data_IF_374508965679
#
_entry.id   IF_374508965679
#
_cell.length_a   1.000
_cell.length_b   1.000
_cell.length_c   1.000
_cell.angle_alpha   90.00
_cell.angle_beta   90.00
_cell.angle_gamma   90.00
#
_symmetry.space_group_name_H-M   'P 1'
#
loop_
_entity.id
_entity.type
_entity.pdbx_description
1 polymer ?
#
# COMPACT_ATOMS: atom_id res chain seq x y z
N UNK A 1 19.92 68.95 -35.57
CA UNK A 1 18.65 68.34 -36.29
C UNK A 1 19.01 66.84 -35.29
N UNK A 2 18.39 66.61 -33.78
CA UNK A 2 17.38 66.07 -33.46
C UNK A 2 17.97 64.59 -33.83
N UNK A 3 18.48 63.66 -33.05
CA UNK A 3 18.08 62.82 -31.81
C UNK A 3 17.06 61.61 -32.27
N UNK A 4 17.78 60.43 -32.15
CA UNK A 4 16.92 59.26 -31.14
C UNK A 4 18.03 58.32 -30.39
N UNK A 5 18.13 57.98 -29.16
CA UNK A 5 18.74 56.92 -29.02
C UNK A 5 16.94 56.13 -28.35
N UNK A 6 17.56 54.87 -28.83
CA UNK A 6 16.37 53.69 -28.40
C UNK A 6 17.11 52.86 -27.12
N UNK A 7 16.66 53.32 -26.12
CA UNK A 7 16.75 52.86 -24.73
C UNK A 7 15.79 51.39 -24.37
N UNK A 8 16.37 50.72 -24.98
CA UNK A 8 15.24 49.23 -24.05
C UNK A 8 15.90 48.65 -22.89
N UNK A 9 14.22 49.15 -22.19
CA UNK A 9 14.19 48.71 -20.56
C UNK A 9 13.82 47.08 -20.73
N UNK A 10 14.88 46.35 -19.98
CA UNK A 10 14.50 44.75 -19.91
C UNK A 10 13.96 45.06 -18.63
N UNK A 11 12.20 44.56 -18.56
CA UNK A 11 11.76 44.65 -17.47
C UNK A 11 11.71 42.58 -16.45
N UNK A 12 12.94 42.96 -15.73
CA UNK A 12 13.05 41.31 -15.06
C UNK A 12 11.96 40.98 -14.20
N UNK A 13 10.65 40.60 -14.57
CA UNK A 13 9.76 40.16 -13.62
C UNK A 13 10.20 38.99 -12.87
N UNK A 14 10.67 38.94 -11.50
CA UNK A 14 11.09 38.07 -10.24
C UNK A 14 9.34 38.21 -9.92
N UNK A 15 8.84 37.14 -10.37
CA UNK A 15 7.61 36.93 -9.65
C UNK A 15 8.28 35.93 -8.64
N UNK A 16 8.58 36.40 -7.62
CA UNK A 16 8.40 35.99 -5.91
C UNK A 16 7.25 34.81 -5.23
N UNK A 17 6.70 33.81 -5.59
CA UNK A 17 5.78 33.15 -5.44
C UNK A 17 5.68 32.88 -3.84
N UNK A 18 4.99 33.74 -3.39
CA UNK A 18 5.15 33.70 -1.69
C UNK A 18 4.84 31.94 -1.44
N UNK A 19 5.58 31.57 -0.91
CA UNK A 19 5.11 30.67 -0.18
C UNK A 19 4.18 30.57 0.56
N UNK A 20 2.79 30.13 0.70
CA UNK A 20 1.62 30.14 1.04
C UNK A 20 1.99 28.81 2.05
N UNK A 21 2.45 29.23 3.09
CA UNK A 21 2.86 28.54 4.54
C UNK A 21 1.17 27.55 4.38
N UNK A 22 0.75 26.50 4.06
CA UNK A 22 0.06 25.52 4.14
C UNK A 22 -0.40 25.26 5.57
N UNK A 23 -0.78 25.42 6.70
CA UNK A 23 -1.24 25.58 7.75
C UNK A 23 -1.25 23.53 8.25
N UNK A 24 -1.00 23.42 9.30
CA UNK A 24 -0.63 21.85 9.46
C UNK A 24 -1.43 21.12 9.05
N UNK A 25 -1.45 20.09 7.81
CA UNK A 25 -2.35 19.22 7.24
C UNK A 25 -3.31 18.97 7.74
N UNK A 26 -4.47 18.83 7.54
CA UNK A 26 -5.52 18.22 8.03
C UNK A 26 -5.30 17.30 8.58
N UNK A 27 -6.54 17.10 9.70
CA UNK A 27 -6.24 15.33 10.30
C UNK A 27 -6.91 14.50 9.69
N UNK A 28 -6.09 13.58 8.76
CA UNK A 28 -6.60 12.77 7.56
C UNK A 28 -7.68 11.72 9.01
N UNK A 29 -8.69 11.53 8.27
CA UNK A 29 -9.81 10.98 8.16
C UNK A 29 -9.40 8.97 7.75
N UNK A 30 -9.47 8.44 8.88
CA UNK A 30 -9.42 7.11 8.46
C UNK A 30 -10.68 6.56 7.79
N UNK A 31 -12.25 6.90 7.91
CA UNK A 31 -13.35 6.71 7.80
C UNK A 31 -13.44 6.33 6.12
N UNK A 32 -14.07 5.17 5.74
CA UNK A 32 -14.07 4.63 4.14
C UNK A 32 -15.49 5.15 3.88
N UNK A 33 -15.62 5.15 2.73
CA UNK A 33 -16.72 5.83 1.62
C UNK A 33 -17.49 4.37 1.81
N UNK A 34 -16.57 3.40 0.44
CA UNK A 34 -16.93 2.41 -0.05
C UNK A 34 -16.70 1.49 1.22
N UNK A 35 -17.66 0.50 2.01
CA UNK A 35 -17.40 -0.44 2.77
C UNK A 35 -17.22 -1.55 1.94
N UNK A 36 -16.25 -2.07 1.70
CA UNK A 36 -15.95 -3.71 1.15
C UNK A 36 -16.27 -4.39 2.74
N UNK A 37 -17.13 -5.59 2.51
CA UNK A 37 -17.31 -6.54 3.27
C UNK A 37 -16.31 -7.87 3.29
N UNK A 38 -16.31 -8.37 2.03
CA UNK A 38 -15.34 -9.18 1.48
C UNK A 38 -14.93 -9.54 0.47
N UNK A 39 -13.61 -10.27 0.44
CA UNK A 39 -12.81 -10.09 -1.10
C UNK A 39 -12.63 -11.75 -0.65
N UNK A 40 -13.29 -12.99 -1.77
CA UNK A 40 -12.92 -14.05 -1.43
C UNK A 40 -12.12 -14.78 -2.88
N UNK A 41 -11.30 -15.71 -2.72
CA UNK A 41 -10.59 -16.10 -3.73
C UNK A 41 -10.64 -17.56 -3.28
N UNK A 42 -11.49 -17.94 -4.98
CA UNK A 42 -11.31 -19.99 -4.71
C UNK A 42 -10.04 -20.40 -4.57
N UNK A 43 -9.99 -21.48 -3.23
CA UNK A 43 -9.07 -22.09 -2.97
C UNK A 43 -8.29 -21.74 -2.09
N UNK A 44 -8.70 -20.88 -1.57
CA UNK A 44 -7.91 -19.95 -0.49
C UNK A 44 -8.43 -19.87 0.78
N UNK A 45 -8.21 -19.77 2.23
CA UNK A 45 -8.81 -19.81 3.33
C UNK A 45 -9.96 -18.25 3.05
N UNK A 46 -11.53 -18.71 3.00
CA UNK A 46 -12.30 -17.41 2.79
C UNK A 46 -13.47 -16.93 3.83
N UNK A 47 -13.74 -15.94 4.33
CA UNK A 47 -13.10 -15.01 3.39
C UNK A 47 -11.74 -14.52 3.35
N UNK A 48 -11.03 -14.25 2.06
CA UNK A 48 -10.26 -13.96 2.20
C UNK A 48 -9.42 -12.77 2.61
N UNK A 49 -10.14 -11.13 2.81
CA UNK A 49 -10.40 -10.63 3.88
C UNK A 49 -12.01 -10.44 4.13
N UNK A 50 -11.68 -9.81 5.12
CA UNK A 50 -13.06 -9.47 5.90
C UNK A 50 -13.12 -8.17 6.73
N UNK A 51 -13.92 -7.19 6.39
CA UNK A 51 -13.90 -6.20 7.25
C UNK A 51 -15.82 -5.69 8.01
N UNK A 52 -15.32 -5.53 9.14
CA UNK A 52 -16.72 -4.56 9.89
C UNK A 52 -16.41 -3.25 10.23
N UNK A 53 -17.34 -2.70 10.27
CA UNK A 53 -17.35 -1.42 10.28
C UNK A 53 -18.48 -0.88 11.28
N UNK A 54 -17.96 0.36 12.22
CA UNK A 54 -19.01 1.02 13.05
C UNK A 54 -19.98 1.80 11.90
N UNK A 55 -21.48 2.72 12.95
CA UNK A 55 -21.78 3.46 12.36
C UNK A 55 -21.25 4.61 11.22
N UNK A 56 -20.13 4.77 11.97
CA UNK A 56 -19.57 6.24 11.22
C UNK A 56 -18.57 5.49 10.13
N UNK A 57 -18.42 4.36 9.93
CA UNK A 57 -17.77 3.85 8.75
C UNK A 57 -16.39 3.82 9.19
N UNK A 58 -15.84 3.79 10.15
CA UNK A 58 -14.54 3.44 10.74
C UNK A 58 -14.41 1.76 10.53
N UNK A 59 -13.29 0.98 9.79
CA UNK A 59 -13.18 -0.15 9.82
C UNK A 59 -13.16 -0.60 11.47
N UNK A 60 -13.74 -1.86 12.14
CA UNK A 60 -13.38 -2.21 13.85
C UNK A 60 -13.05 -3.67 13.70
N UNK A 61 -13.26 -4.35 12.61
CA UNK A 61 -12.51 -5.73 12.51
C UNK A 61 -11.93 -6.06 11.43
N UNK A 62 -10.92 -6.42 11.01
CA UNK A 62 -9.99 -6.81 9.83
C UNK A 62 -9.59 -8.37 9.99
N UNK A 63 -10.09 -8.93 8.92
CA UNK A 63 -9.82 -10.85 9.21
C UNK A 63 -8.94 -10.61 7.75
N UNK A 64 -8.05 -11.62 7.80
CA UNK A 64 -7.33 -12.29 6.36
C UNK A 64 -7.33 -13.87 6.89
N UNK A 65 -7.36 -14.13 5.48
CA UNK A 65 -7.27 -15.53 5.23
C UNK A 65 -8.35 -16.83 6.24
N UNK A 66 -9.25 -16.56 5.95
CA UNK A 66 -10.46 -17.43 7.52
C UNK A 66 -9.90 -17.07 8.77
N UNK A 67 -9.65 -15.57 8.80
CA UNK A 67 -9.62 -15.18 10.55
C UNK A 67 -8.22 -15.67 11.10
N UNK A 68 -7.16 -16.37 10.10
CA UNK A 68 -6.27 -16.55 10.37
C UNK A 68 -5.35 -15.49 11.25
N UNK A 69 -5.34 -14.16 10.41
CA UNK A 69 -5.34 -13.24 11.06
C UNK A 69 -6.48 -12.52 11.26
N UNK A 70 -6.90 -12.25 12.51
CA UNK A 70 -8.20 -11.04 12.95
C UNK A 70 -7.67 -10.13 14.04
N UNK A 71 -7.81 -8.88 13.21
CA UNK A 71 -8.11 -7.69 14.09
C UNK A 71 -8.84 -6.82 14.70
N UNK A 72 -8.63 -6.30 16.13
CA UNK A 72 -9.34 -5.25 16.33
C UNK A 72 -8.51 -4.09 15.97
N UNK A 73 -9.75 -3.06 15.26
CA UNK A 73 -9.05 -2.16 14.89
C UNK A 73 -9.14 -0.60 15.94
N UNK A 74 -8.64 -0.41 16.55
CA UNK A 74 -8.70 1.56 17.10
C UNK A 74 -8.20 2.29 16.40
N UNK A 75 -8.97 3.67 16.66
CA UNK A 75 -8.49 4.65 16.68
C UNK A 75 -8.11 6.08 17.85
N UNK A 76 -7.41 6.94 17.18
CA UNK A 76 -7.49 7.98 17.79
C UNK A 76 -7.13 8.98 17.06
N UNK A 77 -7.66 10.28 17.37
CA UNK A 77 -7.99 11.36 16.43
C UNK A 77 -8.16 10.91 15.47
N UNK A 78 -9.11 10.00 14.87
CA UNK A 78 -10.05 9.72 14.04
C UNK A 78 -8.68 9.09 12.83
N UNK A 79 -7.72 8.32 13.41
CA UNK A 79 -6.89 7.70 12.81
C UNK A 79 -6.34 6.27 13.68
N UNK A 80 -5.92 5.54 12.82
CA UNK A 80 -5.67 3.87 13.22
C UNK A 80 -4.55 4.50 13.83
N UNK A 81 -4.73 4.07 15.51
CA UNK A 81 -3.79 3.88 16.14
C UNK A 81 -3.33 2.55 16.30
N UNK A 82 -3.99 1.46 16.66
CA UNK A 82 -3.34 0.43 17.02
C UNK A 82 -4.25 -0.95 16.20
N UNK A 83 -3.80 -1.74 15.64
CA UNK A 83 -4.19 -2.88 15.17
C UNK A 83 -3.99 -4.15 16.63
N UNK A 84 -5.07 -5.28 17.04
CA UNK A 84 -4.73 -6.37 17.72
C UNK A 84 -5.21 -7.63 17.24
N UNK A 85 -3.98 -8.48 16.80
CA UNK A 85 -4.25 -9.60 16.63
C UNK A 85 -5.01 -10.42 17.58
N UNK A 86 -6.12 -10.88 17.73
CA UNK A 86 -6.83 -11.74 18.50
C UNK A 86 -6.57 -12.54 18.97
N UNK A 87 -5.80 -13.71 18.03
CA UNK A 87 -5.22 -14.94 18.48
C UNK A 87 -4.18 -14.86 19.03
N UNK A 88 -2.82 -13.84 18.84
CA UNK A 88 -1.86 -14.27 19.60
C UNK A 88 -1.41 -12.82 20.00
N UNK A 89 -2.49 -11.80 20.69
CA UNK A 89 -2.22 -10.68 21.76
C UNK A 89 -0.95 -9.81 20.89
N UNK A 90 -0.57 -9.92 19.79
CA UNK A 90 0.22 -9.03 19.25
C UNK A 90 -0.36 -7.70 18.57
N UNK A 91 0.52 -6.92 18.74
CA UNK A 91 -0.43 -5.69 18.34
C UNK A 91 0.58 -4.77 17.20
N UNK A 92 -0.16 -4.38 16.25
CA UNK A 92 0.61 -2.80 15.51
C UNK A 92 0.22 -1.60 15.74
N UNK A 93 1.37 -1.13 16.16
CA UNK A 93 1.44 0.41 16.98
C UNK A 93 1.80 1.29 15.71
N UNK A 94 0.76 2.07 15.46
CA UNK A 94 1.07 3.30 14.37
C UNK A 94 1.40 4.46 14.81
N UNK A 95 2.47 5.34 14.34
CA UNK A 95 3.01 6.65 14.74
C UNK A 95 3.67 7.28 13.03
N UNK A 96 2.92 8.41 13.34
CA UNK A 96 2.34 9.62 12.42
C UNK A 96 3.64 10.70 12.42
N UNK A 97 4.12 11.03 11.51
CA UNK A 97 4.56 12.40 10.95
C UNK A 97 3.86 12.49 10.24
N UNK A 98 3.59 13.92 9.87
CA UNK A 98 3.21 15.35 8.92
C UNK A 98 1.58 14.61 8.41
N UNK A 99 0.97 13.79 9.55
CA UNK A 99 -0.01 13.49 9.38
C UNK A 99 -0.38 12.02 8.77
N UNK A 100 0.78 11.23 8.56
CA UNK A 100 1.15 10.31 7.43
C UNK A 100 1.72 8.84 8.51
N UNK A 101 1.37 8.13 8.19
CA UNK A 101 1.82 6.75 9.18
C UNK A 101 3.53 6.84 8.55
N UNK A 102 4.48 7.35 9.40
CA UNK A 102 5.91 7.29 9.54
C UNK A 102 6.30 5.64 9.86
N UNK A 103 5.65 5.27 11.37
CA UNK A 103 6.11 3.80 11.41
C UNK A 103 5.10 3.38 11.92
N UNK A 104 5.10 1.91 12.10
CA UNK A 104 4.30 0.53 12.72
C UNK A 104 5.20 -0.32 13.49
N UNK A 105 5.04 -0.37 14.95
CA UNK A 105 6.05 -1.30 15.63
C UNK A 105 5.33 -2.52 16.10
N UNK A 106 5.11 -3.86 15.61
CA UNK A 106 5.26 -4.70 15.92
C UNK A 106 5.42 -4.92 17.43
N UNK A 107 4.45 -5.44 17.87
CA UNK A 107 4.81 -5.58 20.10
C UNK A 107 3.75 -6.89 20.42
N UNK A 108 4.12 -7.34 21.72
CA UNK A 108 3.75 -8.33 22.15
C UNK A 108 2.87 -7.22 23.22
N UNK A 109 1.62 -7.40 23.68
CA UNK A 109 0.79 -6.43 24.05
C UNK A 109 1.04 -6.35 25.65
N UNK A 110 1.72 -8.11 26.27
CA UNK A 110 1.85 -7.69 27.36
C UNK A 110 3.29 -7.10 27.96
N UNK A 111 4.39 -7.50 27.13
CA UNK A 111 5.88 -7.36 27.64
C UNK A 111 5.96 -6.34 26.93
N UNK A 112 5.02 -5.40 25.72
CA UNK A 112 5.65 -4.39 25.16
C UNK A 112 7.03 -4.73 23.87
N UNK A 113 6.99 -5.72 24.23
CA UNK A 113 8.44 -6.49 23.33
C UNK A 113 8.42 -6.12 21.76
N UNK A 114 9.16 -5.54 21.24
CA UNK A 114 8.97 -5.35 20.04
C UNK A 114 9.65 -6.55 18.96
N UNK A 115 8.88 -7.20 17.82
CA UNK A 115 9.46 -8.22 17.48
C UNK A 115 9.48 -7.64 15.50
N UNK A 116 8.99 -6.62 15.15
CA UNK A 116 9.17 -6.04 13.51
C UNK A 116 9.05 -4.09 14.24
N UNK A 117 9.34 -4.24 12.91
CA UNK A 117 9.19 -2.00 12.52
C UNK A 117 8.92 -1.99 11.17
N UNK A 118 7.76 -1.93 10.55
CA UNK A 118 7.39 -1.45 9.24
C UNK A 118 7.53 0.58 9.63
N UNK A 119 8.53 0.90 8.35
CA UNK A 119 9.23 2.13 8.15
C UNK A 119 8.48 2.67 6.61
N UNK A 120 7.09 3.54 6.78
CA UNK A 120 7.14 4.33 5.72
C UNK A 120 7.79 5.50 5.03
N UNK A 121 8.09 5.74 4.11
CA UNK A 121 8.63 6.86 3.06
C UNK A 121 7.42 7.60 2.10
N UNK A 122 7.57 8.52 2.01
CA UNK A 122 6.72 9.28 0.95
C UNK A 122 7.20 10.14 -0.05
N UNK A 123 6.86 10.32 -0.92
CA UNK A 123 7.40 11.66 -2.10
C UNK A 123 6.62 12.43 -1.56
N UNK A 124 7.08 13.68 -1.75
CA UNK A 124 6.30 15.23 -1.73
C UNK A 124 4.93 15.30 -1.65
N UNK A 125 4.48 14.85 -2.62
CA UNK A 125 2.81 14.99 -3.24
C UNK A 125 1.85 14.14 -2.21
N UNK A 126 2.57 13.00 -1.20
CA UNK A 126 2.04 12.16 -0.33
C UNK A 126 2.19 11.14 -0.71
N UNK A 127 2.24 10.39 -1.99
CA UNK A 127 2.02 9.18 -2.24
C UNK A 127 3.29 8.25 -1.73
N UNK A 128 2.77 6.83 -0.95
CA UNK A 128 3.70 6.21 -0.62
C UNK A 128 5.15 5.65 -1.21
N UNK A 129 6.30 6.39 -1.21
CA UNK A 129 7.24 5.81 -1.55
C UNK A 129 7.82 4.34 -1.52
N UNK A 130 8.15 4.21 -0.05
CA UNK A 130 8.86 3.15 0.40
C UNK A 130 8.01 2.69 1.73
N UNK A 131 8.30 1.17 1.79
CA UNK A 131 8.08 0.40 3.33
C UNK A 131 9.13 -0.38 3.34
N UNK A 132 9.94 -0.72 4.55
CA UNK A 132 10.94 -1.08 5.05
C UNK A 132 10.31 -1.93 6.10
N UNK A 133 10.40 -3.26 6.14
CA UNK A 133 10.44 -4.01 7.49
C UNK A 133 11.55 -4.59 7.83
N UNK A 134 11.76 -4.14 8.83
CA UNK A 134 12.33 -4.30 10.22
C UNK A 134 12.49 -5.74 11.17
N UNK A 135 12.83 -6.64 11.48
CA UNK A 135 12.97 -7.40 12.48
C UNK A 135 14.26 -7.08 13.54
N UNK A 136 13.60 -7.41 15.12
CA UNK A 136 14.22 -7.26 16.25
C UNK A 136 14.44 -8.44 16.37
N UNK A 137 15.58 -8.78 16.98
CA UNK A 137 16.34 -10.14 17.74
C UNK A 137 16.77 -9.68 18.73
N UNK A 138 16.70 -10.96 19.47
CA UNK A 138 16.32 -11.45 21.11
C UNK A 138 18.37 -10.81 21.48
N UNK A 139 18.97 -10.07 22.39
CA UNK A 139 20.12 -10.05 22.87
C UNK A 139 21.11 -8.85 21.70
N UNK A 140 19.97 -8.56 20.65
CA UNK A 140 20.72 -7.48 19.53
C UNK A 140 20.08 -6.15 19.69
N UNK A 141 20.90 -4.71 19.93
CA UNK A 141 20.28 -3.69 20.16
C UNK A 141 19.93 -2.84 18.67
N UNK A 142 20.07 -3.60 17.41
CA UNK A 142 19.55 -3.09 16.12
C UNK A 142 18.47 -3.74 15.82
N UNK A 143 17.74 -3.41 14.75
CA UNK A 143 17.17 -4.30 13.52
C UNK A 143 17.67 -4.69 12.08
N UNK A 144 17.36 -6.08 11.86
CA UNK A 144 17.89 -5.92 10.28
C UNK A 144 16.92 -5.61 9.35
N UNK A 145 16.75 -5.07 8.31
CA UNK A 145 16.06 -5.07 7.17
C UNK A 145 15.82 -6.04 6.68
N UNK A 146 14.81 -6.78 6.36
CA UNK A 146 14.01 -8.43 6.50
C UNK A 146 13.01 -8.16 4.78
N UNK A 147 12.60 -7.01 4.56
CA UNK A 147 12.02 -6.69 3.34
C UNK A 147 12.17 -5.70 3.07
N UNK A 148 11.68 -4.96 1.54
CA UNK A 148 11.70 -3.72 1.70
C UNK A 148 11.12 -3.52 0.17
N UNK A 149 10.17 -2.62 -0.15
CA UNK A 149 9.25 -2.56 -0.70
C UNK A 149 9.56 -0.70 -1.69
N UNK A 150 9.70 -1.01 -2.94
CA UNK A 150 9.80 0.63 -3.36
C UNK A 150 8.60 1.03 -4.74
N UNK A 151 8.06 2.14 -4.45
CA UNK A 151 6.86 2.35 -5.37
C UNK A 151 7.04 3.66 -6.35
N UNK A 152 7.02 3.41 -7.08
CA UNK A 152 6.79 4.32 -8.20
C UNK A 152 5.97 4.68 -8.64
N UNK A 153 5.44 6.04 -9.47
CA UNK A 153 3.76 6.42 -9.60
C UNK A 153 4.05 6.84 -10.86
N UNK A 154 3.15 6.90 -12.31
CA UNK A 154 2.85 7.75 -12.84
C UNK A 154 2.50 9.16 -12.72
N UNK A 155 2.43 10.27 -13.59
CA UNK A 155 2.21 11.37 -13.33
C UNK A 155 0.29 11.39 -12.81
N UNK A 156 -0.51 10.63 -13.20
CA UNK A 156 -1.79 10.75 -12.80
C UNK A 156 -1.93 10.10 -11.69
N UNK A 157 -0.87 9.54 -10.54
CA UNK A 157 -1.19 9.04 -9.51
C UNK A 157 -1.26 7.75 -9.55
N UNK A 158 -1.22 6.86 -10.48
CA UNK A 158 -1.27 5.01 -10.41
C UNK A 158 0.18 4.79 -10.05
N UNK A 159 -0.17 3.28 -9.50
CA UNK A 159 1.02 3.00 -9.45
C UNK A 159 1.65 2.45 -10.91
N UNK A 160 2.78 2.84 -11.24
CA UNK A 160 3.50 2.51 -12.26
C UNK A 160 4.81 1.38 -12.32
N UNK A 161 5.12 1.24 -11.17
CA UNK A 161 5.99 -0.39 -11.04
C UNK A 161 6.05 0.00 -9.37
N UNK A 162 6.16 -1.20 -9.33
CA UNK A 162 6.92 -1.32 -7.93
C UNK A 162 8.48 -2.64 -7.39
N UNK A 163 9.51 -2.25 -7.05
CA UNK A 163 10.28 -3.31 -6.97
C UNK A 163 10.29 -3.90 -5.15
N UNK A 164 10.45 -5.35 -5.20
CA UNK A 164 10.00 -5.85 -3.92
C UNK A 164 12.09 -6.57 -3.93
N UNK A 165 12.51 -6.19 -2.43
CA UNK A 165 13.96 -7.12 -2.22
C UNK A 165 13.88 -7.20 -1.19
N UNK A 166 14.15 -8.94 -0.94
CA UNK A 166 14.53 -9.65 0.93
C UNK A 166 15.88 -9.85 0.95
N UNK A 167 15.94 -9.76 2.24
CA UNK A 167 17.05 -10.04 3.16
C UNK A 167 17.68 -11.70 2.73
N UNK A 168 19.17 -11.50 2.30
CA UNK A 168 19.99 -12.77 2.46
C UNK A 168 20.26 -13.13 3.69
N UNK A 169 19.91 -14.13 3.98
CA UNK A 169 19.82 -14.95 5.17
C UNK A 169 21.69 -15.05 5.71
N UNK A 170 22.34 -15.32 5.09
CA UNK A 170 23.89 -15.37 4.91
C UNK A 170 24.37 -13.74 5.53
N UNK A 171 23.91 -12.96 4.32
CA UNK A 171 24.73 -11.38 4.55
C UNK A 171 23.85 -10.36 4.82
N UNK A 172 22.62 -10.56 5.75
CA UNK A 172 21.56 -9.41 6.00
C UNK A 172 21.76 -8.46 4.83
N UNK A 173 21.92 -8.67 4.07
CA UNK A 173 21.61 -7.91 3.03
C UNK A 173 20.48 -7.85 2.25
N UNK A 174 19.35 -6.60 1.89
CA UNK A 174 18.53 -6.64 0.88
C UNK A 174 18.86 -6.61 -0.60
N UNK A 175 18.56 -8.07 -0.67
CA UNK A 175 18.52 -8.45 -2.39
C UNK A 175 17.22 -7.74 -3.54
N UNK A 176 17.62 -7.34 -4.32
CA UNK A 176 16.30 -7.33 -5.73
C UNK A 176 15.36 -9.00 -5.52
N UNK A 177 14.08 -9.12 -5.66
CA UNK A 177 13.90 -10.36 -6.13
C UNK A 177 13.22 -10.30 -6.53
N UNK A 178 11.92 -9.38 -7.35
CA UNK A 178 11.21 -8.92 -7.93
C UNK A 178 10.81 -7.66 -8.47
N UNK A 179 10.63 -7.22 -9.75
CA UNK A 179 10.06 -6.34 -10.41
C UNK A 179 8.52 -6.37 -10.83
N UNK A 180 7.29 -5.77 -10.22
CA UNK A 180 6.22 -5.49 -11.10
C UNK A 180 5.91 -4.36 -11.76
N UNK A 181 5.40 -4.13 -12.96
CA UNK A 181 5.40 -3.34 -13.65
C UNK A 181 3.98 -3.60 -14.13
N UNK A 182 2.78 -1.76 -13.86
CA UNK A 182 2.10 -2.25 -14.20
C UNK A 182 2.10 -1.47 -15.61
N UNK A 183 1.18 -2.20 -16.77
CA UNK A 183 1.20 -1.85 -18.32
C UNK A 183 -0.19 -1.21 -17.92
N UNK A 184 -1.53 -1.22 -17.49
CA UNK A 184 -2.76 -0.45 -18.06
C UNK A 184 -3.47 -0.60 -16.69
N UNK A 185 -4.37 0.43 -17.00
CA UNK A 185 -5.59 0.80 -15.95
C UNK A 185 -7.01 0.58 -16.47
N UNK A 186 -7.74 0.70 -15.47
CA UNK A 186 -9.01 1.05 -16.48
C UNK A 186 -9.77 2.58 -15.87
N UNK A 187 -10.73 3.07 -15.86
CA UNK A 187 -11.14 4.05 -15.61
C UNK A 187 -11.91 3.91 -14.19
N UNK A 188 -12.05 2.91 -13.39
CA UNK A 188 -12.76 2.79 -12.25
C UNK A 188 -12.22 2.70 -10.97
N UNK A 189 -12.78 2.91 -9.87
CA UNK A 189 -12.57 2.86 -8.64
C UNK A 189 -11.68 1.91 -8.23
N UNK A 190 -10.44 1.65 -8.09
CA UNK A 190 -10.26 0.14 -7.45
C UNK A 190 -10.28 0.12 -5.98
N UNK A 191 -10.09 -0.74 -5.19
CA UNK A 191 -11.10 -0.81 -4.01
C UNK A 191 -10.30 -2.02 -3.15
N UNK A 192 -9.09 -2.75 -3.71
CA UNK A 192 -8.01 -3.61 -3.19
C UNK A 192 -6.73 -2.78 -3.29
N UNK A 193 -5.87 -2.63 -2.30
CA UNK A 193 -5.18 -1.80 -1.87
C UNK A 193 -4.08 -2.95 -0.88
N UNK A 194 -5.23 -3.70 -0.13
CA UNK A 194 -4.46 -4.29 0.88
C UNK A 194 -3.25 -5.85 0.39
N UNK A 195 -3.53 -5.96 -0.86
CA UNK A 195 -3.06 -7.60 -1.15
C UNK A 195 -1.61 -7.33 -1.72
N UNK A 196 -0.93 -6.09 -2.03
CA UNK A 196 0.08 -5.69 -2.64
C UNK A 196 1.56 -5.40 -1.67
N UNK A 197 0.86 -5.03 -0.58
CA UNK A 197 2.04 -4.94 0.72
C UNK A 197 1.84 -6.28 1.56
N UNK A 198 1.15 -7.25 1.42
CA UNK A 198 0.47 -8.88 2.05
C UNK A 198 1.34 -9.33 1.66
N UNK A 199 2.03 -10.48 2.18
CA UNK A 199 2.54 -11.54 1.84
C UNK A 199 1.55 -12.90 2.99
N UNK A 200 1.77 -13.67 2.36
CA UNK A 200 0.82 -14.59 2.96
C UNK A 200 0.84 -14.94 4.93
N UNK A 201 2.12 -14.78 5.44
CA UNK A 201 2.80 -15.07 6.92
C UNK A 201 3.08 -13.50 7.43
N UNK A 202 3.17 -12.08 6.72
CA UNK A 202 3.09 -11.10 7.45
C UNK A 202 1.70 -11.05 8.26
N UNK A 203 1.75 -10.01 8.77
CA UNK A 203 0.51 -8.89 9.14
C UNK A 203 -0.04 -8.34 8.40
N UNK A 204 -1.29 -7.71 8.55
CA UNK A 204 -1.99 -6.97 7.36
C UNK A 204 -1.74 -5.76 7.82
N UNK A 205 -0.89 -4.82 6.77
CA UNK A 205 -0.78 -3.22 7.29
C UNK A 205 -2.13 -2.69 7.05
N UNK A 206 -2.94 -2.27 7.84
CA UNK A 206 -3.68 -1.30 7.34
C UNK A 206 -3.28 0.32 7.59
N UNK A 207 -3.41 0.92 5.89
CA UNK A 207 -2.91 2.12 5.38
C UNK A 207 -4.31 2.97 5.18
N UNK A 208 -5.14 3.40 6.00
CA UNK A 208 -6.06 4.00 5.24
C UNK A 208 -6.35 5.05 4.04
N UNK A 209 -5.05 5.77 4.53
CA UNK A 209 -4.64 7.12 3.82
C UNK A 209 -3.61 7.08 2.72
N UNK A 210 -3.23 5.47 2.51
CA UNK A 210 -2.46 5.27 1.26
C UNK A 210 -3.24 4.42 -0.14
N UNK A 211 -2.88 5.33 -1.13
CA UNK A 211 -3.93 4.36 -1.97
C UNK A 211 -2.65 4.00 -3.14
N UNK A 212 -2.75 2.59 -3.19
CA UNK A 212 -1.65 2.24 -4.34
C UNK A 212 -2.54 2.23 -5.62
N UNK A 213 -3.20 1.86 -5.72
CA UNK A 213 -4.12 2.14 -7.06
C UNK A 213 -5.19 2.82 -6.65
N UNK A 214 -5.25 3.91 -7.80
CA UNK A 214 -6.41 4.50 -8.07
C UNK A 214 -7.61 4.56 -8.80
N UNK A 215 -6.89 3.30 -9.81
CA UNK A 215 -7.48 2.96 -11.25
C UNK A 215 -7.84 1.26 -10.70
N UNK A 216 -8.51 0.95 -11.85
CA UNK A 216 -8.20 -1.11 -11.59
C UNK A 216 -6.89 -1.17 -12.50
N UNK A 217 -5.99 -2.28 -11.94
CA UNK A 217 -4.72 -2.41 -13.27
C UNK A 217 -5.44 -3.53 -14.02
N UNK A 218 -5.88 -3.62 -15.33
CA UNK A 218 -5.91 -4.75 -16.09
C UNK A 218 -4.80 -5.63 -16.68
N UNK A 219 -3.46 -4.79 -16.51
CA UNK A 219 -2.31 -5.56 -17.11
C UNK A 219 -1.27 -5.58 -16.62
N UNK A 220 -0.20 -5.94 -15.99
CA UNK A 220 0.70 -5.73 -15.52
C UNK A 220 1.85 -7.22 -15.36
N UNK A 221 2.93 -7.11 -15.11
CA UNK A 221 3.99 -8.24 -15.63
C UNK A 221 4.96 -8.28 -14.09
N UNK A 222 5.63 -9.40 -13.92
CA UNK A 222 6.12 -9.41 -12.83
C UNK A 222 7.19 -9.99 -13.30
N UNK A 223 8.94 -10.12 -13.19
CA UNK A 223 9.79 -10.28 -13.70
C UNK A 223 11.12 -10.81 -12.23
N UNK A 224 11.22 -11.57 -12.06
CA UNK A 224 12.04 -12.48 -11.19
C UNK A 224 13.25 -12.59 -11.85
N UNK A 225 14.33 -12.87 -10.50
CA UNK A 225 15.24 -14.02 -11.12
C UNK A 225 15.21 -14.79 -12.55
N UNK A 226 14.49 -15.93 -12.22
CA UNK A 226 14.20 -16.95 -12.90
C UNK A 226 12.81 -17.13 -13.91
N UNK A 227 12.17 -16.15 -13.33
CA UNK A 227 10.45 -16.37 -14.08
C UNK A 227 10.38 -15.22 -14.12
N UNK A 228 9.32 -15.09 -14.99
CA UNK A 228 8.30 -13.91 -15.78
C UNK A 228 7.19 -14.15 -15.93
N UNK A 229 5.84 -13.65 -15.54
CA UNK A 229 4.12 -13.68 -15.65
C UNK A 229 4.07 -12.40 -15.78
N UNK A 230 3.00 -12.27 -16.97
CA UNK A 230 1.85 -11.71 -17.22
C UNK A 230 0.60 -11.96 -16.82
N UNK A 231 -0.04 -11.04 -16.38
CA UNK A 231 -1.22 -11.13 -15.79
C UNK A 231 -2.21 -10.20 -16.60
N UNK A 232 -3.52 -10.65 -17.11
CA UNK A 232 -4.40 -9.71 -17.64
C UNK A 232 -5.90 -10.04 -16.61
N UNK A 233 -6.45 -8.91 -16.28
CA UNK A 233 -6.96 -8.43 -15.30
C UNK A 233 -8.59 -8.39 -16.08
N UNK A 234 -9.86 -8.97 -15.74
CA UNK A 234 -11.01 -8.36 -16.53
C UNK A 234 -12.04 -8.07 -15.31
N UNK A 235 -12.58 -6.69 -15.21
CA UNK A 235 -13.71 -6.29 -13.74
C UNK A 235 -15.20 -6.48 -14.13
N UNK A 236 -15.53 -7.16 -13.23
CA UNK A 236 -17.44 -6.85 -13.71
C UNK A 236 -17.63 -5.97 -12.51
N UNK A 237 -18.63 -5.08 -13.18
CA UNK A 237 -19.44 -3.78 -11.95
C UNK A 237 -20.71 -3.92 -11.49
N UNK A 238 -21.05 -3.53 -10.52
CA UNK A 238 -22.17 -2.86 -10.60
C UNK A 238 -22.10 -1.44 -9.21
N UNK A 239 -22.73 -0.69 -10.00
CA UNK A 239 -22.90 0.85 -9.55
C UNK A 239 -21.31 1.62 -9.60
N UNK A 240 -20.47 1.56 -10.78
CA UNK A 240 -19.03 1.73 -11.05
C UNK A 240 -18.32 0.75 -9.60
N UNK A 241 -18.76 -0.18 -9.13
CA UNK A 241 -17.55 -0.91 -8.08
C UNK A 241 -17.50 -2.49 -8.68
N UNK A 242 -16.19 -2.67 -8.40
CA UNK A 242 -15.86 -4.18 -8.75
C UNK A 242 -16.59 -4.91 -7.90
N UNK A 243 -17.19 -6.02 -8.48
CA UNK A 243 -17.96 -6.96 -8.30
C UNK A 243 -16.87 -8.39 -7.89
N UNK A 244 -16.40 -8.57 -9.00
CA UNK A 244 -15.57 -9.50 -9.75
C UNK A 244 -14.32 -9.20 -10.43
N UNK A 245 -13.33 -9.83 -10.33
CA UNK A 245 -12.34 -9.53 -10.87
C UNK A 245 -11.72 -11.24 -11.02
N UNK A 246 -11.78 -10.95 -12.74
CA UNK A 246 -11.08 -12.74 -13.19
C UNK A 246 -9.62 -11.98 -13.88
N UNK A 247 -8.80 -13.36 -13.48
CA UNK A 247 -7.51 -13.09 -13.75
C UNK A 247 -6.92 -14.68 -14.95
N UNK A 248 -6.17 -13.79 -15.90
CA UNK A 248 -5.18 -14.91 -16.27
C UNK A 248 -4.03 -14.40 -16.54
N UNK A 249 -2.97 -15.32 -15.98
CA UNK A 249 -1.89 -15.25 -15.43
C UNK A 249 -1.20 -16.10 -16.15
N UNK A 250 -0.30 -15.78 -17.01
CA UNK A 250 0.71 -16.68 -18.00
C UNK A 250 2.30 -16.89 -17.65
N UNK A 251 3.19 -17.74 -17.67
CA UNK A 251 4.19 -17.76 -17.07
C UNK A 251 4.66 -17.10 -18.69
N UNK A 252 5.76 -16.46 -18.56
CA UNK A 252 6.32 -15.62 -20.29
C UNK A 252 7.87 -15.85 -20.40
N UNK A 253 8.23 -16.50 -18.90
CA UNK A 253 10.26 -17.11 -19.12
C UNK A 253 10.11 -17.98 -18.17
N UNK A 254 10.76 -19.08 -18.09
CA UNK A 254 11.36 -20.37 -17.24
C UNK A 254 10.13 -20.76 -17.32
N UNK A 255 9.38 -21.42 -18.30
CA UNK A 255 8.29 -22.63 -18.32
C UNK A 255 6.89 -22.13 -19.40
N UNK A 256 6.31 -22.80 -19.19
CA UNK A 256 4.99 -22.50 -19.99
C UNK A 256 4.14 -23.27 -18.94
N UNK A 257 2.99 -21.72 -18.24
CA UNK A 257 1.78 -22.25 -17.58
C UNK A 257 0.95 -21.41 -17.78
N UNK A 258 -0.40 -21.65 -17.38
CA UNK A 258 -1.62 -20.86 -17.73
C UNK A 258 -1.98 -21.23 -16.14
N UNK A 259 -2.36 -19.99 -15.56
CA UNK A 259 -3.51 -20.03 -14.37
C UNK A 259 -4.79 -19.21 -14.31
N UNK A 260 -5.71 -19.60 -14.07
CA UNK A 260 -6.94 -18.46 -14.45
C UNK A 260 -7.95 -18.64 -12.56
N UNK A 261 -8.55 -17.84 -11.89
CA UNK A 261 -8.56 -17.44 -10.97
C UNK A 261 -9.76 -16.07 -11.03
N UNK A 262 -10.39 -16.53 -10.29
CA UNK A 262 -11.68 -15.31 -10.34
C UNK A 262 -12.12 -14.83 -8.41
N UNK A 263 -11.61 -13.56 -8.16
CA UNK A 263 -11.92 -12.65 -7.18
C UNK A 263 -13.10 -12.01 -6.84
N UNK A 264 -14.28 -12.51 -5.67
CA UNK A 264 -15.37 -11.89 -6.00
C UNK A 264 -15.10 -10.88 -4.64
N UNK A 265 -15.87 -9.66 -4.95
CA UNK A 265 -16.03 -8.27 -3.81
C UNK A 265 -17.68 -8.41 -3.27
N UNK A 266 -17.64 -8.33 -2.18
CA UNK A 266 -19.16 -7.91 -1.66
C UNK A 266 -19.27 -6.51 -0.69
N UNK A 267 -20.36 -6.20 -0.81
CA UNK A 267 -20.22 -4.85 0.30
C UNK A 267 -21.59 -4.90 0.85
N UNK A 268 -21.65 -3.75 1.82
CA UNK A 268 -22.60 -3.35 2.41
C UNK A 268 -23.38 -2.09 1.78
#
# INVERSE_FOLDING_TARGET
>A
MKAAYLLCLIAIMFSCKKDTNTGPPLPVNGRKTQRLKDIVVPSLPSPYYHFEYSDSGYITRLGFADAFFDYTVHYENKRVSRLININNDQELFYQYEDGRVSVIHQRDVLSGVKSMRYSCRYYPNGLLKEILWSKFFAGRSDSVGVRKVILIYNADGNLAEFDDFRVNPATEELLWSQTTEILEYDKQINVDDFSLLKDTFEDVLLLPQVRLFKNNPLRLKTSSQQNDFLYVYRYDFVNKLPVRKHLVMTQTRGGAGEMRSTTEFSYY
#
